data_IF_823496747473
#
_entry.id   IF_823496747473
#
_cell.length_a   1.000
_cell.length_b   1.000
_cell.length_c   1.000
_cell.angle_alpha   90.00
_cell.angle_beta   90.00
_cell.angle_gamma   90.00
#
_symmetry.space_group_name_H-M   'P 1'
#
loop_
_entity.id
_entity.type
_entity.pdbx_description
1 polymer ?
#
# COMPACT_ATOMS: atom_id res chain seq x y z
N UNK A 1 24.58 -0.48 13.23
CA UNK A 1 23.29 -0.12 12.80
C UNK A 1 23.32 -0.23 11.69
N UNK A 2 23.24 -1.53 10.64
CA UNK A 2 23.07 -1.67 9.19
C UNK A 2 22.14 -2.56 9.21
N UNK A 3 20.28 -2.12 8.75
CA UNK A 3 19.17 -2.29 8.49
C UNK A 3 19.27 -2.60 7.01
N UNK A 4 18.94 -3.36 6.25
CA UNK A 4 18.90 -3.66 4.85
C UNK A 4 19.17 -2.56 3.77
N UNK A 5 19.03 -1.40 3.77
CA UNK A 5 18.82 0.16 2.81
C UNK A 5 20.35 0.12 3.40
N UNK A 6 21.10 0.14 4.19
CA UNK A 6 22.70 0.56 4.53
C UNK A 6 23.30 -0.32 4.09
N UNK A 7 22.92 -1.74 3.86
CA UNK A 7 23.83 -2.64 2.66
C UNK A 7 23.81 -2.41 1.35
N UNK A 8 22.52 -1.80 1.17
CA UNK A 8 22.22 -1.32 -0.08
C UNK A 8 22.88 -0.50 -0.87
N UNK A 9 23.23 0.83 0.18
CA UNK A 9 24.06 2.05 -0.11
C UNK A 9 25.11 1.78 -0.01
N UNK A 10 25.79 0.75 0.86
CA UNK A 10 27.02 0.53 0.80
C UNK A 10 27.92 -0.29 -0.71
N UNK A 11 26.88 -1.13 -1.06
CA UNK A 11 26.89 -1.89 -2.58
C UNK A 11 26.82 -1.05 -3.33
N UNK A 12 26.48 0.42 -3.70
CA UNK A 12 26.18 1.89 -4.55
C UNK A 12 25.51 1.90 -4.63
N UNK A 13 23.93 1.80 -4.28
CA UNK A 13 22.75 2.82 -4.80
C UNK A 13 23.12 3.84 -3.65
N UNK A 14 23.27 5.36 -5.05
CA UNK A 14 23.18 6.07 -4.04
C UNK A 14 22.11 7.03 -3.46
N UNK A 15 21.34 6.97 -4.45
CA UNK A 15 19.94 7.31 -4.65
C UNK A 15 18.60 6.46 -5.06
N UNK A 16 17.48 6.86 -4.21
CA UNK A 16 16.21 5.84 -4.70
C UNK A 16 15.20 7.28 -4.89
N UNK A 17 14.48 6.96 -5.60
CA UNK A 17 13.44 8.37 -6.02
C UNK A 17 11.95 7.77 -5.40
N UNK A 18 12.30 6.17 -5.38
CA UNK A 18 10.24 5.70 -4.93
C UNK A 18 11.09 3.97 -4.37
N UNK A 19 10.06 3.85 -3.14
CA UNK A 19 10.22 2.88 -2.55
C UNK A 19 9.07 2.20 -2.30
N UNK A 20 8.70 0.95 -2.42
CA UNK A 20 7.74 0.26 -1.97
C UNK A 20 7.80 -0.96 -1.28
N UNK A 21 6.97 -0.63 0.16
CA UNK A 21 7.59 -1.59 0.78
C UNK A 21 5.79 -2.29 1.60
N UNK A 22 5.71 -3.25 2.09
CA UNK A 22 4.78 -4.18 3.15
C UNK A 22 3.84 -2.78 4.01
N UNK A 23 4.74 -2.22 4.32
CA UNK A 23 3.78 -0.91 5.49
C UNK A 23 4.74 -1.19 6.90
N UNK A 24 5.61 -2.33 6.78
CA UNK A 24 5.71 -2.51 8.00
C UNK A 24 6.16 -1.13 9.08
N UNK A 25 5.84 -1.24 10.44
CA UNK A 25 5.87 0.00 11.32
C UNK A 25 7.30 0.22 11.36
N UNK A 26 8.04 1.64 11.71
CA UNK A 26 9.27 2.10 11.28
C UNK A 26 10.01 2.00 10.53
N UNK A 27 9.25 1.24 8.77
CA UNK A 27 10.25 0.98 8.02
C UNK A 27 10.23 2.51 7.27
N UNK A 28 9.04 3.65 7.16
CA UNK A 28 9.43 4.75 6.65
C UNK A 28 10.66 5.54 7.54
N UNK A 29 10.82 5.17 8.40
CA UNK A 29 11.63 6.09 9.38
C UNK A 29 12.74 6.06 8.72
N UNK A 30 13.07 4.83 8.49
CA UNK A 30 14.68 3.95 8.41
C UNK A 30 14.54 4.33 6.64
N UNK A 31 13.79 4.39 6.22
CA UNK A 31 14.12 5.00 4.85
C UNK A 31 14.19 5.64 4.66
N UNK A 32 13.38 7.32 5.65
CA UNK A 32 14.07 8.52 5.42
C UNK A 32 15.62 8.96 5.74
N UNK A 33 15.50 8.13 7.01
CA UNK A 33 17.25 8.10 7.63
C UNK A 33 18.41 7.94 6.24
N UNK A 34 18.37 7.01 5.49
CA UNK A 34 18.73 6.15 4.64
C UNK A 34 18.89 6.81 3.52
N UNK A 35 17.72 6.97 2.50
CA UNK A 35 17.50 7.67 1.38
C UNK A 35 16.50 8.55 1.67
N UNK A 36 16.51 10.17 2.29
CA UNK A 36 15.46 11.13 2.56
C UNK A 36 14.96 12.04 1.37
N UNK A 37 15.54 11.18 0.35
CA UNK A 37 14.62 11.96 -0.79
C UNK A 37 13.85 11.13 -1.89
N UNK A 38 13.89 9.73 -1.31
CA UNK A 38 12.77 8.55 -2.02
C UNK A 38 11.26 8.82 -0.96
N UNK A 39 10.53 9.17 -2.12
CA UNK A 39 9.02 8.83 -2.16
C UNK A 39 8.74 7.39 -1.87
N UNK A 40 8.06 7.32 -0.49
CA UNK A 40 7.45 5.64 0.20
C UNK A 40 5.93 5.78 0.35
N UNK A 41 5.95 4.47 -0.23
CA UNK A 41 4.01 3.97 -0.74
C UNK A 41 4.17 2.53 -0.19
N UNK A 42 3.49 2.38 0.82
CA UNK A 42 2.96 1.17 1.27
C UNK A 42 2.08 0.07 -0.38
N UNK A 43 2.70 -1.32 -0.45
CA UNK A 43 2.80 -1.96 -2.07
C UNK A 43 0.96 -2.03 -1.61
N UNK A 44 0.78 -1.67 -2.60
CA UNK A 44 -1.26 -2.12 -3.05
C UNK A 44 -1.35 -3.43 -2.69
N UNK A 45 -0.38 -4.46 -3.30
CA UNK A 45 -0.58 -6.14 -3.37
C UNK A 45 -1.01 -6.44 -2.02
N UNK A 46 -0.08 -5.92 -1.03
CA UNK A 46 -0.14 -6.43 0.42
C UNK A 46 -1.60 -5.58 1.00
N UNK A 47 -1.45 -4.21 0.46
CA UNK A 47 -2.90 -3.90 1.32
C UNK A 47 -4.25 -4.86 0.90
N UNK A 48 -3.96 -5.03 -0.30
CA UNK A 48 -5.14 -5.92 -1.44
C UNK A 48 -5.33 -7.38 -0.38
N UNK A 49 -3.69 -8.30 -0.12
CA UNK A 49 -3.78 -9.24 0.35
C UNK A 49 -4.34 -8.90 1.78
N UNK A 50 -4.32 -8.21 2.28
CA UNK A 50 -4.80 -8.00 4.26
C UNK A 50 -5.89 -7.40 4.04
N UNK A 51 -6.82 -6.92 2.93
CA UNK A 51 -8.41 -6.80 2.89
C UNK A 51 -8.87 -8.07 2.52
N UNK A 52 -8.32 -8.52 1.61
CA UNK A 52 -8.91 -9.80 0.94
C UNK A 52 -9.11 -10.89 2.30
N UNK A 53 -7.89 -10.95 2.97
CA UNK A 53 -8.07 -12.08 4.07
C UNK A 53 -9.01 -11.60 4.84
N UNK A 54 -9.10 -10.66 5.47
CA UNK A 54 -10.64 -10.41 6.32
C UNK A 54 -12.09 -10.55 5.63
N UNK A 55 -12.19 -10.64 4.57
CA UNK A 55 -13.77 -11.00 3.69
C UNK A 55 -13.60 -12.32 3.86
N UNK A 56 -15.20 -12.33 3.60
CA UNK A 56 -15.36 -14.16 3.24
C UNK A 56 -15.66 -14.43 1.81
N UNK A 57 -15.10 -15.66 1.63
CA UNK A 57 -14.72 -16.33 0.14
C UNK A 57 -15.46 -15.79 -1.04
N UNK A 58 -16.86 -15.90 -0.44
CA UNK A 58 -18.03 -15.26 -1.50
C UNK A 58 -17.88 -14.15 -1.79
N UNK A 59 -17.48 -13.05 -1.24
CA UNK A 59 -17.42 -11.78 -1.38
C UNK A 59 -15.96 -11.07 -1.74
N UNK A 60 -14.74 -12.00 -1.99
CA UNK A 60 -14.19 -11.51 -2.47
C UNK A 60 -13.52 -11.14 -3.55
N UNK A 61 -14.14 -11.61 -4.44
CA UNK A 61 -14.10 -11.08 -5.72
C UNK A 61 -14.55 -9.76 -6.48
N UNK A 62 -15.72 -9.82 -5.29
CA UNK A 62 -16.14 -8.09 -5.90
C UNK A 62 -15.89 -6.85 -4.84
N UNK A 63 -15.23 -7.17 -3.52
CA UNK A 63 -14.45 -6.70 -3.27
C UNK A 63 -12.81 -6.33 -3.65
N UNK A 64 -12.14 -7.39 -4.20
CA UNK A 64 -11.33 -7.28 -4.95
C UNK A 64 -11.37 -6.20 -6.30
N UNK A 65 -12.81 -6.51 -7.22
CA UNK A 65 -12.58 -5.32 -8.07
C UNK A 65 -12.90 -4.17 -7.78
N UNK A 66 -13.71 -3.68 -6.95
CA UNK A 66 -14.09 -2.32 -6.27
C UNK A 66 -12.76 -1.75 -5.17
N UNK A 67 -11.87 -2.64 -4.76
CA UNK A 67 -10.52 -1.74 -4.69
C UNK A 67 -9.52 -1.54 -5.45
N UNK A 68 -9.84 -2.53 -6.67
CA UNK A 68 -8.94 -2.46 -8.36
C UNK A 68 -9.12 -0.60 -8.61
N UNK A 69 -10.97 -0.88 -8.39
CA UNK A 69 -10.72 0.57 -9.62
C UNK A 69 -10.57 1.49 -8.66
N UNK A 70 -10.73 1.68 -7.44
CA UNK A 70 -10.17 2.86 -6.38
C UNK A 70 -8.20 2.81 -6.79
N UNK A 71 -7.40 1.98 -7.07
CA UNK A 71 -6.27 2.31 -7.46
C UNK A 71 -6.24 2.49 -8.56
N UNK A 72 -6.93 2.27 -9.98
CA UNK A 72 -6.63 2.35 -11.21
C UNK A 72 -7.58 3.70 -11.91
N UNK A 73 -8.08 4.34 -10.56
CA UNK A 73 -8.62 5.71 -10.75
C UNK A 73 -7.48 6.58 -11.85
N UNK A 74 -8.71 7.19 -12.52
CA UNK A 74 -7.75 8.05 -13.77
C UNK A 74 -6.72 9.58 -12.74
N UNK A 75 -7.43 9.81 -11.63
CA UNK A 75 -6.56 10.87 -10.84
C UNK A 75 -7.20 10.73 -9.05
N UNK A 76 -7.14 11.62 -8.46
CA UNK A 76 -7.16 11.53 -6.59
C UNK A 76 -8.43 11.75 -6.95
N UNK A 77 -9.17 12.74 -7.33
CA UNK A 77 -10.65 13.18 -7.20
C UNK A 77 -11.77 11.64 -7.34
N UNK A 78 -11.60 10.96 -8.30
CA UNK A 78 -11.97 9.55 -9.01
C UNK A 78 -11.85 8.93 -7.93
N UNK A 79 -10.32 8.57 -7.22
CA UNK A 79 -10.29 7.61 -6.29
C UNK A 79 -11.19 7.84 -5.03
N UNK A 80 -11.36 9.28 -4.73
CA UNK A 80 -11.55 9.35 -3.80
C UNK A 80 -13.61 8.72 -3.72
N UNK A 81 -13.40 9.07 -4.68
CA UNK A 81 -15.05 9.01 -4.89
C UNK A 81 -15.39 7.79 -4.84
N UNK A 82 -14.44 6.23 -5.62
CA UNK A 82 -14.71 4.99 -5.65
C UNK A 82 -14.80 4.87 -4.01
N UNK A 83 -13.46 5.31 -3.70
CA UNK A 83 -13.20 4.64 -2.20
C UNK A 83 -14.16 5.15 -1.10
N UNK A 84 -14.81 6.60 -1.41
CA UNK A 84 -16.22 6.88 -0.76
C UNK A 84 -17.48 5.42 -0.98
N UNK A 85 -17.50 5.49 -2.19
CA UNK A 85 -18.75 4.53 -2.73
C UNK A 85 -18.14 2.96 -2.34
N UNK A 86 -16.83 2.44 -2.09
CA UNK A 86 -16.67 1.39 -1.45
C UNK A 86 -16.76 0.97 0.06
N UNK A 87 -16.97 2.07 0.59
CA UNK A 87 -16.84 2.19 2.42
C UNK A 87 -18.76 2.34 2.76
N UNK A 88 -19.28 3.09 1.80
CA UNK A 88 -20.27 3.30 1.80
C UNK A 88 -21.48 1.87 1.72
N UNK A 89 -20.82 0.94 0.82
CA UNK A 89 -21.15 -0.23 0.36
C UNK A 89 -20.88 -1.10 1.23
N UNK A 90 -19.96 -0.73 2.55
CA UNK A 90 -19.72 -1.74 3.45
C UNK A 90 -21.09 -2.34 4.45
N UNK A 91 -22.44 -3.01 4.10
CA UNK A 91 -22.70 -3.90 4.17
C UNK A 91 -22.76 -5.68 4.29
N UNK A 92 -21.01 -5.43 3.65
CA UNK A 92 -20.07 -7.04 3.70
C UNK A 92 -19.21 -6.30 4.67
N UNK A 93 -19.46 -6.91 6.21
CA UNK A 93 -18.87 -7.02 6.94
C UNK A 93 -17.81 -7.28 7.19
N UNK A 94 -16.57 -6.59 7.09
CA UNK A 94 -14.75 -6.97 7.18
C UNK A 94 -14.75 -6.67 8.79
N UNK A 95 -14.30 -7.70 9.14
CA UNK A 95 -14.59 -8.21 10.76
C UNK A 95 -13.38 -6.56 11.42
N UNK A 96 -13.85 -6.09 11.63
CA UNK A 96 -12.72 -4.47 11.88
C UNK A 96 -11.42 -5.26 13.20
#
# INVERSE_FOLDING_TARGET
MAGNFGDIRERGVKQIHFIVSDGLSGMKNVITEIYPHAKYQPCVVHVMRNILAKVRVQHRNIIATEIKEVFHAKDKQEAEQLFMKFTQNGKISIPT
#
